data_IF_888410238738
#
_entry.id   IF_888410238738
#
_cell.length_a   1.000
_cell.length_b   1.000
_cell.length_c   1.000
_cell.angle_alpha   90.00
_cell.angle_beta   90.00
_cell.angle_gamma   90.00
#
_symmetry.space_group_name_H-M   'P 1'
#
loop_
_entity.id
_entity.type
_entity.pdbx_description
1 polymer ?
#
# COMPACT_ATOMS: atom_id res chain seq x y z
N UNK A 1 8.81 -7.72 -7.64
CA UNK A 1 7.57 -7.96 -7.92
C UNK A 1 6.70 -8.98 -6.86
N UNK A 2 7.37 -10.17 -6.49
CA UNK A 2 6.82 -11.55 -5.85
C UNK A 2 6.16 -11.01 -4.60
N UNK A 3 7.17 -9.87 -3.30
CA UNK A 3 6.60 -9.35 -2.45
C UNK A 3 5.22 -8.38 -2.77
N UNK A 4 5.82 -7.51 -3.72
CA UNK A 4 4.80 -6.86 -4.37
C UNK A 4 3.55 -7.11 -4.75
N UNK A 5 2.89 -8.49 -5.37
CA UNK A 5 1.52 -9.15 -5.27
C UNK A 5 1.03 -9.67 -4.19
N UNK A 6 2.41 -10.18 -3.04
CA UNK A 6 1.67 -10.71 -1.57
C UNK A 6 1.38 -9.54 -0.61
N UNK A 7 2.02 -8.02 -1.04
CA UNK A 7 0.99 -7.39 -0.04
C UNK A 7 -0.06 -6.92 -0.67
N UNK A 8 0.03 -6.89 -2.34
CA UNK A 8 -1.36 -6.10 -2.95
C UNK A 8 -2.62 -7.44 -2.69
N UNK A 9 -2.57 -8.35 -2.84
CA UNK A 9 -3.58 -9.15 -2.91
C UNK A 9 -3.43 -10.66 -1.64
N UNK A 10 -2.61 -10.54 -0.46
CA UNK A 10 -2.41 -11.49 0.20
C UNK A 10 -2.05 -12.56 -0.48
N UNK A 11 -1.32 -12.88 -1.75
CA UNK A 11 -1.16 -14.17 -1.99
C UNK A 11 -0.24 -14.06 -3.25
N UNK A 12 0.91 -14.53 -3.55
CA UNK A 12 1.88 -14.62 -5.08
C UNK A 12 2.16 -15.80 -5.03
N UNK A 13 2.56 -15.85 -6.51
CA UNK A 13 2.12 -17.64 -7.15
C UNK A 13 3.56 -17.48 -8.06
N UNK A 14 4.67 -18.58 -8.04
CA UNK A 14 5.74 -18.49 -8.73
C UNK A 14 5.61 -20.08 -9.63
N UNK A 15 4.99 -20.25 -10.62
CA UNK A 15 5.57 -21.29 -12.02
C UNK A 15 7.16 -21.86 -12.24
N UNK A 16 7.17 -22.68 -12.48
CA UNK A 16 8.73 -23.16 -13.17
C UNK A 16 8.50 -23.24 -14.40
N UNK A 17 9.53 -23.10 -15.28
CA UNK A 17 9.44 -23.77 -16.25
C UNK A 17 10.54 -24.18 -16.39
N UNK A 18 9.90 -25.50 -17.16
CA UNK A 18 10.94 -26.92 -16.90
C UNK A 18 11.24 -27.18 -18.08
N UNK A 19 12.61 -27.34 -18.40
CA UNK A 19 13.37 -27.81 -19.56
C UNK A 19 14.34 -28.65 -19.30
N UNK A 20 14.03 -29.97 -20.35
CA UNK A 20 14.56 -31.60 -19.77
C UNK A 20 14.11 -31.82 -18.74
N UNK A 21 13.68 -31.75 -17.48
CA UNK A 21 13.68 -32.02 -16.21
C UNK A 21 15.03 -31.09 -15.42
N UNK A 22 15.29 -29.71 -15.77
CA UNK A 22 15.80 -28.72 -14.81
C UNK A 22 14.99 -27.21 -15.06
N UNK A 23 14.93 -26.65 -13.81
CA UNK A 23 13.86 -25.39 -13.98
C UNK A 23 15.01 -24.23 -14.49
N UNK A 24 14.72 -23.71 -15.69
CA UNK A 24 15.50 -22.89 -16.08
C UNK A 24 14.73 -21.45 -16.06
N UNK A 25 13.58 -21.30 -15.72
CA UNK A 25 12.64 -19.77 -15.55
C UNK A 25 12.25 -20.13 -14.30
N UNK A 26 11.71 -19.01 -13.76
CA UNK A 26 10.49 -18.56 -12.36
C UNK A 26 9.86 -17.20 -13.09
N UNK A 27 8.61 -17.48 -13.49
CA UNK A 27 7.38 -16.74 -13.93
C UNK A 27 6.70 -16.51 -12.25
N UNK A 28 6.52 -15.23 -12.53
CA UNK A 28 5.11 -14.55 -11.45
C UNK A 28 3.85 -14.29 -11.94
N UNK A 29 2.91 -15.20 -11.68
CA UNK A 29 1.66 -15.10 -11.86
C UNK A 29 1.00 -13.70 -11.29
N UNK A 30 0.17 -13.37 -12.01
CA UNK A 30 -0.36 -11.96 -11.50
C UNK A 30 -1.96 -12.63 -10.72
N UNK A 31 -1.95 -12.25 -9.67
CA UNK A 31 -3.10 -13.10 -8.38
C UNK A 31 -4.15 -12.97 -8.87
N UNK A 32 -4.70 -11.16 -9.49
CA UNK A 32 -6.01 -10.92 -9.85
C UNK A 32 -6.06 -11.97 -11.35
N UNK A 33 -5.77 -13.10 -11.80
CA UNK A 33 -5.81 -14.02 -12.76
C UNK A 33 -5.86 -15.24 -12.39
N UNK A 34 -5.57 -15.32 -11.04
CA UNK A 34 -5.52 -16.58 -10.80
C UNK A 34 -6.48 -17.41 -9.86
N UNK A 35 -7.16 -18.21 -9.96
CA UNK A 35 -8.05 -19.16 -8.71
C UNK A 35 -8.00 -20.32 -8.44
N UNK A 36 -8.15 -20.87 -6.94
CA UNK A 36 -7.27 -21.97 -6.87
C UNK A 36 -8.56 -23.23 -7.24
N UNK A 37 -8.42 -24.12 -7.50
CA UNK A 37 -9.36 -25.31 -7.68
C UNK A 37 -8.92 -26.46 -7.15
N UNK A 38 -9.88 -26.28 -5.62
CA UNK A 38 -10.24 -27.51 -4.45
C UNK A 38 -10.51 -28.86 -4.77
N UNK A 39 -9.97 -29.62 -4.48
CA UNK A 39 -10.33 -31.25 -4.81
C UNK A 39 -11.57 -31.57 -3.75
N UNK A 40 -12.18 -32.86 -3.88
CA UNK A 40 -13.51 -32.89 -2.70
C UNK A 40 -13.05 -33.45 -1.20
N UNK A 41 -12.10 -32.94 -0.80
CA UNK A 41 -11.59 -33.14 0.01
C UNK A 41 -11.05 -31.50 0.56
N UNK A 42 -11.05 -30.83 -0.03
CA UNK A 42 -10.85 -28.87 0.33
C UNK A 42 -9.84 -28.31 -0.06
N UNK A 43 -8.87 -29.68 -0.27
CA UNK A 43 -7.60 -28.97 -0.37
C UNK A 43 -7.00 -28.83 -1.77
N UNK A 44 -6.11 -27.51 -2.50
CA UNK A 44 -5.74 -27.31 -3.26
C UNK A 44 -5.02 -28.51 -4.41
N UNK A 45 -5.69 -28.92 -5.91
CA UNK A 45 -5.44 -29.60 -6.20
C UNK A 45 -5.00 -29.22 -8.02
N UNK A 46 -5.21 -27.56 -8.21
CA UNK A 46 -5.16 -27.15 -9.56
C UNK A 46 -5.18 -25.37 -8.92
N UNK A 47 -4.64 -24.57 -9.84
CA UNK A 47 -4.77 -23.36 -10.44
C UNK A 47 -5.07 -22.63 -11.70
N UNK A 48 -6.00 -22.02 -11.98
CA UNK A 48 -6.90 -21.67 -13.15
C UNK A 48 -6.59 -20.23 -13.52
N UNK A 49 -6.10 -20.02 -14.16
CA UNK A 49 -4.65 -18.96 -14.66
C UNK A 49 -5.83 -18.52 -15.85
N UNK A 50 -6.12 -17.48 -15.55
CA UNK A 50 -6.87 -16.60 -16.88
C UNK A 50 -6.51 -15.68 -17.36
N UNK A 51 -6.50 -15.39 -18.62
CA UNK A 51 -6.11 -14.52 -19.65
C UNK A 51 -7.02 -14.26 -21.01
N UNK A 52 -7.84 -13.32 -20.46
CA UNK A 52 -9.17 -13.09 -21.60
C UNK A 52 -9.90 -14.04 -21.35
N UNK A 53 -10.33 -14.46 -22.58
CA UNK A 53 -11.57 -15.85 -22.55
C UNK A 53 -10.47 -17.21 -22.22
N UNK A 54 -9.31 -17.21 -21.97
CA UNK A 54 -8.49 -18.81 -21.93
C UNK A 54 -8.27 -18.79 -20.38
N UNK A 55 -8.23 -19.91 -20.30
CA UNK A 55 -7.81 -20.27 -18.75
C UNK A 55 -6.99 -21.33 -18.97
N UNK A 56 -6.05 -21.65 -18.37
CA UNK A 56 -4.90 -22.94 -18.53
C UNK A 56 -4.97 -23.07 -16.99
N UNK A 57 -5.02 -24.54 -16.91
CA UNK A 57 -5.78 -25.35 -15.49
C UNK A 57 -4.09 -25.21 -15.06
N UNK A 58 -3.17 -25.21 -14.02
CA UNK A 58 -1.95 -25.42 -13.67
C UNK A 58 -1.91 -26.51 -12.58
N UNK A 59 -1.47 -27.46 -12.82
CA UNK A 59 -1.61 -29.07 -11.36
C UNK A 59 -0.86 -28.09 -9.97
N UNK A 60 -1.73 -27.94 -8.89
CA UNK A 60 -1.13 -27.94 -7.83
C UNK A 60 0.51 -28.44 -7.08
N UNK A 61 0.67 -30.00 -7.68
CA UNK A 61 1.10 -30.79 -8.00
C UNK A 61 1.80 -31.31 -9.06
N UNK A 62 3.67 -31.67 -8.88
CA UNK A 62 3.91 -32.10 -10.51
C UNK A 62 3.90 -33.99 -10.15
N UNK A 63 4.13 -34.43 -10.89
CA UNK A 63 4.94 -35.91 -10.82
C UNK A 63 6.57 -35.88 -11.20
N UNK A 64 6.71 -34.49 -11.92
CA UNK A 64 8.27 -34.30 -12.41
C UNK A 64 8.93 -33.67 -11.37
N UNK A 65 8.09 -32.97 -10.23
CA UNK A 65 9.07 -32.50 -8.87
C UNK A 65 7.86 -31.48 -8.36
N UNK A 66 8.07 -30.37 -7.73
CA UNK A 66 7.46 -29.54 -7.47
C UNK A 66 6.74 -28.58 -8.61
N UNK A 67 5.14 -28.42 -8.30
CA UNK A 67 4.12 -27.72 -8.79
C UNK A 67 4.34 -26.07 -8.97
N UNK A 68 2.89 -25.17 -9.05
CA UNK A 68 3.02 -23.92 -8.48
C UNK A 68 3.36 -23.56 -7.02
N UNK A 69 4.13 -22.70 -6.93
CA UNK A 69 4.01 -22.02 -5.38
C UNK A 69 3.23 -21.14 -5.15
N UNK A 70 2.36 -21.34 -4.37
CA UNK A 70 1.94 -20.46 -4.16
C UNK A 70 2.13 -19.57 -2.41
N UNK A 71 2.01 -18.78 -2.34
CA UNK A 71 2.90 -17.64 -1.22
C UNK A 71 1.82 -17.21 -0.70
N UNK A 72 0.90 -17.60 0.60
CA UNK A 72 0.15 -16.85 1.28
C UNK A 72 0.05 -15.91 2.68
N UNK A 73 -0.36 -14.99 2.94
CA UNK A 73 -0.07 -14.15 4.01
C UNK A 73 -1.36 -14.67 4.85
N UNK A 74 -1.41 -14.43 6.60
CA UNK A 74 -2.43 -15.31 6.99
C UNK A 74 -4.13 -15.00 6.60
N UNK A 75 -4.73 -15.56 6.34
CA UNK A 75 -6.23 -15.27 5.92
C UNK A 75 -7.30 -15.63 7.40
N UNK A 76 -7.67 -15.55 8.23
CA UNK A 76 -8.61 -16.19 9.48
C UNK A 76 -10.04 -16.48 9.22
N UNK A 77 -10.78 -16.34 7.25
CA UNK A 77 -11.37 -16.16 7.02
C UNK A 77 -11.87 -17.60 5.37
N UNK A 78 -10.75 -17.42 4.66
CA UNK A 78 -10.61 -17.64 4.06
C UNK A 78 -9.37 -18.84 3.88
N UNK A 79 -9.90 -19.97 3.57
CA UNK A 79 -9.03 -21.27 3.78
C UNK A 79 -7.98 -21.30 2.70
N UNK A 80 -8.14 -20.99 1.19
CA UNK A 80 -7.01 -20.83 0.10
C UNK A 80 -6.69 -19.43 0.02
N UNK A 81 -7.09 -18.09 0.15
CA UNK A 81 -6.98 -17.14 -0.29
C UNK A 81 -6.10 -16.53 0.81
N UNK A 82 -5.04 -15.61 1.03
CA UNK A 82 -4.02 -14.74 2.11
C UNK A 82 -4.99 -13.47 1.95
N UNK A 83 -4.60 -13.09 3.39
CA UNK A 83 -5.49 -11.37 3.52
C UNK A 83 -4.30 -10.41 2.80
N UNK A 84 -4.64 -9.62 2.30
CA UNK A 84 -3.32 -8.49 2.02
C UNK A 84 -4.07 -7.04 3.16
N UNK A 85 -2.53 -6.81 3.58
CA UNK A 85 -2.49 -6.01 4.46
C UNK A 85 -3.25 -4.75 3.94
N UNK A 86 -3.29 -4.62 2.74
CA UNK A 86 -3.55 -2.66 2.42
C UNK A 86 -5.39 -3.34 2.44
N UNK A 87 -5.88 -4.79 1.89
CA UNK A 87 -7.09 -4.55 1.97
C UNK A 87 -7.89 -4.61 3.78
N UNK A 88 -6.73 -4.66 4.86
CA UNK A 88 -7.15 -3.92 5.74
C UNK A 88 -7.18 -2.55 6.05
N UNK A 89 -6.26 -1.99 5.32
CA UNK A 89 -6.33 -0.26 5.50
C UNK A 89 -7.47 0.24 4.40
N UNK A 90 -8.28 -0.44 3.79
CA UNK A 90 -9.52 0.26 3.07
C UNK A 90 -9.88 1.49 3.26
N UNK A 91 -10.59 1.52 4.48
CA UNK A 91 -10.90 2.45 5.05
C UNK A 91 -10.26 4.06 4.36
N UNK A 92 -8.79 3.42 5.12
CA UNK A 92 -8.49 5.16 5.19
C UNK A 92 -7.66 5.64 4.00
N UNK A 93 -7.26 4.05 2.92
CA UNK A 93 -6.77 4.39 1.48
C UNK A 93 -8.22 5.17 0.97
N UNK A 94 -9.49 5.30 1.23
CA UNK A 94 -10.67 5.69 0.56
C UNK A 94 -10.52 6.79 1.09
N UNK A 95 -10.37 7.29 2.60
CA UNK A 95 -9.86 8.33 3.01
C UNK A 95 -8.88 9.34 2.43
N UNK A 96 -8.22 8.64 2.05
CA UNK A 96 -7.05 10.03 1.42
C UNK A 96 -7.07 10.14 0.61
N UNK A 97 -7.73 9.15 -0.27
CA UNK A 97 -8.01 9.38 -1.99
C UNK A 97 -9.45 10.60 -2.01
N UNK A 98 -9.66 10.45 -1.02
CA UNK A 98 -11.24 11.23 -1.09
C UNK A 98 -10.64 12.80 -0.87
N UNK A 99 -9.80 12.87 -0.08
CA UNK A 99 -9.18 14.25 0.55
C UNK A 99 -8.61 14.71 -0.44
N UNK A 100 -7.82 13.88 -0.96
CA UNK A 100 -6.66 14.36 -2.34
C UNK A 100 -7.73 14.85 -3.35
N UNK A 101 -8.84 14.13 -4.04
CA UNK A 101 -9.73 14.61 -4.88
C UNK A 101 -10.42 15.62 -4.46
N UNK A 102 -10.95 15.87 -2.97
CA UNK A 102 -11.27 17.15 -3.15
C UNK A 102 -10.74 18.42 -2.65
N UNK A 103 -9.08 18.20 -2.17
CA UNK A 103 -8.53 19.21 -2.35
C UNK A 103 -7.98 19.90 -3.82
N UNK A 104 -8.10 18.83 -4.52
CA UNK A 104 -7.71 19.12 -6.17
C UNK A 104 -9.33 19.86 -6.78
N UNK A 105 -10.36 19.38 -6.40
CA UNK A 105 -11.84 20.00 -6.97
C UNK A 105 -11.79 21.74 -6.12
N UNK A 106 -11.03 21.37 -4.96
CA UNK A 106 -11.28 23.09 -4.54
C UNK A 106 -10.60 23.91 -5.04
N UNK A 107 -9.10 23.53 -5.58
CA UNK A 107 -7.99 24.29 -6.13
C UNK A 107 -8.99 24.47 -7.81
N UNK A 108 -8.96 23.46 -8.16
CA UNK A 108 -9.54 23.97 -9.54
C UNK A 108 -11.02 24.54 -9.79
N UNK A 109 -11.65 24.74 -8.69
CA UNK A 109 -12.64 25.63 -8.76
C UNK A 109 -12.39 26.66 -7.60
N UNK A 110 -10.89 27.61 -7.87
CA UNK A 110 -10.51 28.68 -7.42
C UNK A 110 -10.46 28.79 -5.60
N UNK A 111 -10.57 27.74 -5.21
CA UNK A 111 -10.97 27.37 -3.67
C UNK A 111 -11.84 28.83 -2.98
N UNK A 112 -12.87 28.63 -3.77
CA UNK A 112 -13.83 29.05 -3.62
C UNK A 112 -15.04 28.34 -2.91
N UNK A 113 -15.22 28.29 -1.53
CA UNK A 113 -16.20 27.57 -0.95
C UNK A 113 -17.98 27.87 -1.84
N UNK A 114 -18.55 27.09 -1.92
CA UNK A 114 -20.53 27.59 -2.51
C UNK A 114 -20.41 28.67 -1.73
N UNK A 115 -21.19 29.48 -2.36
CA UNK A 115 -21.63 31.09 -1.59
C UNK A 115 -22.80 30.81 -2.28
N UNK A 116 -24.12 31.66 -1.66
CA UNK A 116 -25.07 32.17 -1.97
C UNK A 116 -25.54 33.67 -2.38
N UNK A 117 -25.38 34.16 -3.75
CA UNK A 117 -25.91 35.77 -3.92
C UNK A 117 -26.92 36.30 -3.24
N UNK A 118 -27.23 37.03 -1.95
CA UNK A 118 -28.27 37.50 -1.28
C UNK A 118 -28.47 38.44 -2.02
N UNK A 119 -29.86 38.68 -2.74
CA UNK A 119 -30.78 40.23 -2.86
C UNK A 119 -31.16 40.50 -1.60
N UNK A 120 -31.27 41.69 -1.32
CA UNK A 120 -31.65 42.35 -0.14
C UNK A 120 -31.80 44.13 -1.17
N UNK A 121 -33.29 44.79 -1.57
CA UNK A 121 -33.19 45.87 -1.97
C UNK A 121 -34.03 46.74 -1.11
N UNK A 122 -33.60 47.35 -1.08
CA UNK A 122 -34.21 48.83 0.13
C UNK A 122 -35.56 48.95 0.14
N UNK A 123 -36.29 48.63 -1.04
CA UNK A 123 -38.06 49.20 -1.10
C UNK A 123 -38.84 47.71 -1.23
N UNK A 124 -38.03 46.88 -0.87
CA UNK A 124 -38.77 45.30 -1.26
C UNK A 124 -39.17 45.05 -2.48
N UNK A 125 -38.61 44.00 -2.83
CA UNK A 125 -39.01 43.51 -4.42
C UNK A 125 -38.12 41.95 -4.73
N UNK A 126 -38.29 41.56 -5.51
CA UNK A 126 -37.49 40.41 -6.46
C UNK A 126 -36.90 40.83 -7.51
N UNK A 127 -35.94 40.30 -7.90
CA UNK A 127 -35.35 40.30 -9.54
C UNK A 127 -36.22 40.36 -10.27
N UNK A 128 -36.52 41.07 -11.74
CA UNK A 128 -37.45 40.65 -12.47
C UNK A 128 -36.96 39.77 -12.97
N UNK A 129 -37.52 38.44 -14.05
CA UNK A 129 -37.26 37.55 -14.89
C UNK A 129 -36.01 37.57 -15.43
N UNK A 130 -35.96 38.90 -16.52
CA UNK A 130 -34.85 39.12 -17.58
C UNK A 130 -33.60 39.95 -16.61
N UNK A 131 -33.30 40.49 -15.26
CA UNK A 131 -32.47 40.89 -14.53
C UNK A 131 -31.85 39.41 -14.11
N UNK A 132 -32.46 38.67 -13.35
CA UNK A 132 -32.25 36.77 -13.31
C UNK A 132 -31.23 36.52 -14.28
N UNK A 133 -32.18 36.45 -15.54
CA UNK A 133 -31.57 35.44 -16.35
C UNK A 133 -29.69 35.93 -16.90
N UNK A 134 -29.71 37.14 -17.13
CA UNK A 134 -28.57 38.07 -17.12
C UNK A 134 -27.45 37.88 -16.47
N UNK A 135 -28.08 37.88 -15.02
CA UNK A 135 -26.91 37.69 -13.98
C UNK A 135 -26.88 36.17 -13.58
N UNK A 136 -27.72 35.48 -14.12
CA UNK A 136 -27.21 33.94 -14.18
C UNK A 136 -25.89 33.46 -15.12
N UNK A 137 -26.28 34.39 -16.07
CA UNK A 137 -25.54 34.46 -17.11
C UNK A 137 -23.89 34.98 -17.47
N UNK A 138 -24.12 36.12 -16.62
CA UNK A 138 -22.67 36.70 -16.35
C UNK A 138 -22.13 35.72 -14.93
N UNK A 139 -22.53 35.38 -14.56
CA UNK A 139 -21.95 34.21 -13.11
C UNK A 139 -21.28 33.33 -13.79
N UNK A 140 -22.30 32.48 -14.60
CA UNK A 140 -21.46 31.27 -14.93
C UNK A 140 -20.44 31.93 -16.29
N UNK A 141 -20.66 32.91 -17.32
CA UNK A 141 -19.66 32.73 -17.79
C UNK A 141 -18.38 33.79 -17.36
N UNK A 142 -18.78 34.68 -16.10
CA UNK A 142 -17.50 35.13 -15.51
C UNK A 142 -16.71 34.94 -14.41
N UNK A 143 -17.22 33.46 -13.75
CA UNK A 143 -16.61 32.88 -12.63
C UNK A 143 -16.94 31.13 -12.62
N UNK A 144 -17.21 30.66 -14.10
CA UNK A 144 -16.96 29.55 -13.77
C UNK A 144 -15.48 28.89 -14.64
N UNK A 145 -14.46 28.08 -14.11
CA UNK A 145 -13.47 27.53 -14.64
C UNK A 145 -12.46 28.27 -13.97
N UNK A 146 -10.87 27.54 -13.81
CA UNK A 146 -9.92 28.05 -13.06
C UNK A 146 -9.39 29.34 -13.61
N UNK A 147 -9.36 29.97 -15.24
CA UNK A 147 -9.01 31.02 -15.31
C UNK A 147 -10.07 32.01 -15.13
N UNK A 148 -10.91 32.07 -14.41
CA UNK A 148 -11.58 33.08 -13.87
C UNK A 148 -11.63 32.91 -12.08
N UNK A 149 -10.95 32.41 -11.73
CA UNK A 149 -10.49 32.34 -10.73
C UNK A 149 -10.12 33.54 -9.72
N UNK A 150 -10.40 34.53 -8.58
CA UNK A 150 -10.11 35.40 -8.25
C UNK A 150 -10.81 36.91 -9.07
N UNK A 151 -11.23 36.76 -9.76
CA UNK A 151 -12.11 38.18 -10.64
C UNK A 151 -13.18 38.45 -9.52
N UNK A 152 -12.90 40.04 -9.15
CA UNK A 152 -13.13 40.97 -8.52
C UNK A 152 -15.13 40.75 -9.11
N UNK A 153 -16.28 40.20 -8.21
CA UNK A 153 -17.28 40.22 -8.10
C UNK A 153 -18.31 41.93 -7.96
N UNK A 154 -18.20 42.92 -9.23
CA UNK A 154 -19.19 43.78 -8.80
C UNK A 154 -20.56 43.54 -8.42
N UNK A 155 -21.11 44.21 -7.59
CA UNK A 155 -22.38 43.66 -6.92
C UNK A 155 -22.81 45.21 -6.65
N UNK A 156 -24.17 45.29 -7.64
CA UNK A 156 -25.08 46.46 -7.40
C UNK A 156 -26.03 46.44 -6.70
N UNK A 157 -27.30 47.31 -6.57
CA UNK A 157 -28.38 47.61 -6.21
C UNK A 157 -28.79 46.83 -5.06
N UNK A 158 -27.92 46.39 -3.71
CA UNK A 158 -28.31 45.62 -3.07
C UNK A 158 -28.07 43.47 -2.61
N UNK A 159 -27.45 43.62 -3.97
CA UNK A 159 -26.72 42.26 -3.92
C UNK A 159 -25.41 42.03 -2.85
N UNK A 160 -25.39 40.95 -2.07
CA UNK A 160 -24.35 40.56 -1.35
C UNK A 160 -23.90 39.25 -1.42
N UNK A 161 -23.12 38.98 -1.31
CA UNK A 161 -22.40 37.44 -1.55
C UNK A 161 -21.52 37.11 -0.17
N UNK A 162 -22.87 36.31 0.32
CA UNK A 162 -22.29 35.29 1.27
C UNK A 162 -21.70 33.83 1.06
N UNK A 163 -20.36 34.03 1.64
CA UNK A 163 -19.54 32.84 1.08
C UNK A 163 -20.53 31.47 2.45
N UNK A 164 -20.79 30.32 1.64
CA UNK A 164 -21.56 29.34 2.57
C UNK A 164 -20.73 28.16 2.41
N UNK A 165 -19.68 28.20 3.43
CA UNK A 165 -19.03 26.68 3.65
C UNK A 165 -17.91 27.43 4.74
N UNK A 166 -16.92 26.35 4.84
CA UNK A 166 -15.90 26.38 5.89
C UNK A 166 -15.04 26.26 5.10
N UNK A 167 -14.21 27.47 5.53
CA UNK A 167 -12.83 27.53 4.54
C UNK A 167 -12.01 26.68 4.95
N UNK A 168 -11.34 26.69 2.84
CA UNK A 168 -10.27 24.79 3.19
C UNK A 168 -9.41 25.12 4.38
N UNK A 169 -8.88 26.41 5.08
CA UNK A 169 -8.17 26.43 6.26
C UNK A 169 -8.73 26.35 7.18
N UNK A 170 -10.30 26.19 7.70
CA UNK A 170 -11.18 25.76 8.48
C UNK A 170 -11.10 24.02 8.75
N UNK A 171 -10.84 23.22 7.48
CA UNK A 171 -11.02 22.00 7.36
C UNK A 171 -9.76 21.17 7.79
N UNK A 172 -9.68 20.52 8.57
CA UNK A 172 -8.54 19.76 9.45
C UNK A 172 -8.51 18.24 8.11
N UNK A 173 -8.56 19.03 6.76
CA UNK A 173 -8.29 17.56 5.88
C UNK A 173 -6.88 16.97 6.10
N UNK A 174 -5.90 18.32 6.13
CA UNK A 174 -4.73 17.59 6.21
C UNK A 174 -4.57 16.68 7.52
N UNK A 175 -5.17 17.13 8.39
CA UNK A 175 -4.78 16.44 9.56
C UNK A 175 -5.63 14.81 9.18
N UNK A 176 -6.38 14.98 8.28
CA UNK A 176 -7.28 13.72 8.16
C UNK A 176 -6.44 13.02 7.19
N UNK A 177 -6.07 13.74 6.02
CA UNK A 177 -5.02 12.76 4.98
C UNK A 177 -3.83 12.26 5.50
N UNK A 178 -2.99 13.09 6.33
CA UNK A 178 -2.13 12.63 7.10
C UNK A 178 -2.30 11.64 8.27
N UNK A 179 -3.70 11.29 8.66
CA UNK A 179 -3.82 10.15 9.58
C UNK A 179 -3.82 8.96 9.10
N UNK A 180 -5.10 9.23 7.60
CA UNK A 180 -5.14 8.20 6.98
C UNK A 180 -3.96 7.75 6.22
N UNK A 181 -2.99 8.35 5.81
CA UNK A 181 -1.00 8.05 5.40
C UNK A 181 -0.85 7.24 6.80
N UNK A 182 -0.67 7.61 7.35
CA UNK A 182 0.01 6.69 9.04
C UNK A 182 -1.00 5.17 8.87
N UNK A 183 -2.34 5.52 9.24
CA UNK A 183 -3.02 4.07 8.83
C UNK A 183 -2.34 3.20 7.99
N UNK A 184 -2.80 3.18 6.75
CA UNK A 184 -1.91 2.99 5.60
C UNK A 184 -0.31 2.43 5.92
N UNK A 185 0.29 3.15 6.33
CA UNK A 185 1.96 2.90 6.75
C UNK A 185 1.75 2.24 7.47
N UNK A 186 1.12 1.85 8.85
CA UNK A 186 1.02 1.04 9.76
C UNK A 186 0.48 -0.31 9.36
N UNK A 187 -0.60 -0.10 8.50
CA UNK A 187 -0.94 -2.07 8.33
C UNK A 187 -0.05 -2.41 7.08
N UNK A 188 0.87 -1.99 6.35
CA UNK A 188 2.16 -2.13 5.84
C UNK A 188 3.14 -2.63 6.96
N UNK A 189 3.20 -2.57 7.71
CA UNK A 189 4.39 -2.34 8.90
C UNK A 189 5.34 -1.28 8.90
N UNK A 190 5.09 -0.07 7.83
CA UNK A 190 6.04 0.38 7.60
C UNK A 190 6.16 1.95 8.14
N UNK A 191 6.66 2.17 9.38
CA UNK A 191 7.01 3.34 10.02
C UNK A 191 6.69 4.65 9.43
N UNK A 192 5.77 5.69 9.90
CA UNK A 192 5.32 6.56 8.88
C UNK A 192 6.59 7.62 8.83
N UNK A 193 7.62 7.73 9.57
CA UNK A 193 8.65 8.39 9.26
C UNK A 193 9.67 8.37 8.38
N UNK A 194 10.09 7.07 8.04
CA UNK A 194 10.41 6.51 6.93
C UNK A 194 10.31 7.19 5.50
N UNK A 195 8.43 6.99 5.71
CA UNK A 195 7.72 7.75 4.14
C UNK A 195 7.71 9.45 4.33
N UNK A 196 8.00 10.14 5.23
CA UNK A 196 8.17 11.34 5.11
C UNK A 196 6.93 11.99 5.62
N UNK A 197 5.71 11.28 6.55
CA UNK A 197 4.45 11.45 6.68
C UNK A 197 5.04 12.85 7.40
N UNK A 198 4.17 14.05 8.38
CA UNK A 198 4.43 14.92 8.85
C UNK A 198 4.36 13.80 10.87
N UNK A 199 5.36 14.78 11.65
CA UNK A 199 5.38 14.36 12.82
C UNK A 199 6.82 14.75 13.31
N UNK A 200 6.89 14.90 14.50
CA UNK A 200 8.45 14.72 15.23
C UNK A 200 9.44 13.67 14.60
N UNK A 201 10.47 14.47 14.13
CA UNK A 201 11.56 13.52 13.10
C UNK A 201 12.81 14.13 14.05
N UNK A 202 13.38 13.13 14.35
CA UNK A 202 14.91 13.48 14.94
C UNK A 202 15.83 12.43 14.79
N UNK A 203 16.86 12.45 14.34
CA UNK A 203 18.24 11.34 13.81
C UNK A 203 18.09 10.23 14.68
N UNK A 204 17.80 10.40 16.02
CA UNK A 204 17.55 9.11 17.20
C UNK A 204 16.39 8.28 16.73
N UNK A 205 15.44 9.24 16.52
CA UNK A 205 14.21 8.39 16.13
C UNK A 205 14.10 7.35 14.74
N UNK A 206 14.84 8.22 13.78
CA UNK A 206 15.26 7.72 12.09
C UNK A 206 15.97 6.30 12.57
N UNK A 207 16.60 6.49 12.92
CA UNK A 207 17.78 5.24 13.20
C UNK A 207 16.91 3.85 13.64
N UNK A 208 16.16 4.41 14.62
CA UNK A 208 15.47 3.24 15.63
C UNK A 208 14.09 2.84 14.59
N UNK A 209 13.55 3.71 14.01
CA UNK A 209 12.26 3.53 12.98
C UNK A 209 13.12 2.18 11.59
N UNK A 210 14.01 2.86 11.17
CA UNK A 210 15.05 2.03 10.38
C UNK A 210 14.87 0.33 10.95
N UNK A 211 15.51 0.29 11.97
CA UNK A 211 15.75 -0.67 12.65
C UNK A 211 14.52 -1.74 12.75
N UNK A 212 13.00 -0.75 13.45
CA UNK A 212 12.37 -1.48 13.51
C UNK A 212 11.17 -1.73 12.50
N UNK A 213 11.84 -1.07 11.25
CA UNK A 213 10.95 -1.51 10.01
C UNK A 213 12.16 -2.60 9.58
N UNK A 214 13.05 -2.90 9.86
CA UNK A 214 13.73 -4.71 9.37
C UNK A 214 13.01 -5.77 10.20
N UNK A 215 13.40 -5.88 11.35
CA UNK A 215 12.96 -6.23 12.87
C UNK A 215 11.50 -6.69 12.77
N UNK A 216 10.57 -5.76 12.16
CA UNK A 216 9.12 -6.15 12.74
C UNK A 216 8.38 -6.70 11.69
N UNK A 217 8.77 -6.15 10.26
CA UNK A 217 8.57 -6.47 8.92
C UNK A 217 9.27 -7.09 7.50
N UNK A 218 10.21 -6.23 7.05
CA UNK A 218 11.42 -7.20 6.11
C UNK A 218 11.72 -8.51 6.51
N UNK A 219 12.33 -8.52 7.95
CA UNK A 219 12.97 -9.88 8.21
C UNK A 219 12.38 -11.22 8.33
N UNK A 220 10.81 -10.67 9.20
CA UNK A 220 10.11 -12.11 8.92
C UNK A 220 9.37 -12.19 7.68
N UNK A 221 9.17 -11.22 7.06
CA UNK A 221 8.60 -11.34 5.83
C UNK A 221 9.82 -12.06 4.35
N UNK A 222 10.85 -12.02 4.85
CA UNK A 222 12.01 -12.49 4.01
C UNK A 222 12.07 -14.16 4.44
N UNK A 223 11.97 -14.58 6.06
CA UNK A 223 12.33 -15.80 6.65
C UNK A 223 11.26 -16.27 5.97
N UNK A 224 9.89 -16.14 6.29
CA UNK A 224 8.80 -16.69 5.97
C UNK A 224 8.95 -17.20 4.37
N UNK A 225 9.37 -16.29 3.90
CA UNK A 225 9.48 -16.75 2.24
C UNK A 225 10.47 -17.84 1.76
N UNK A 226 11.55 -17.48 2.44
CA UNK A 226 12.48 -17.93 2.47
C UNK A 226 12.43 -19.52 2.25
N UNK A 227 11.89 -19.74 4.03
CA UNK A 227 11.79 -21.25 4.27
C UNK A 227 10.62 -21.91 3.12
N UNK A 228 9.27 -20.88 2.75
CA UNK A 228 8.85 -21.88 1.41
C UNK A 228 9.18 -21.88 0.61
N UNK A 229 10.36 -21.14 0.14
CA UNK A 229 11.28 -20.89 -1.19
C UNK A 229 11.88 -22.47 -0.96
N UNK A 230 12.35 -23.03 0.14
CA UNK A 230 13.62 -23.58 0.56
C UNK A 230 12.91 -25.21 0.42
N UNK A 231 11.11 -25.27 0.87
CA UNK A 231 10.57 -26.69 0.48
C UNK A 231 10.42 -26.39 -0.58
N UNK A 232 10.32 -25.62 -1.29
CA UNK A 232 9.77 -25.60 -3.10
C UNK A 232 10.89 -26.32 -3.77
N UNK A 233 11.99 -25.85 -3.86
CA UNK A 233 13.51 -25.87 -4.41
C UNK A 233 13.69 -27.41 -4.07
N UNK A 234 13.80 -27.85 -3.08
CA UNK A 234 14.43 -29.18 -2.76
C UNK A 234 13.56 -29.86 -3.37
N UNK A 235 11.96 -29.84 -3.48
CA UNK A 235 11.31 -30.63 -4.06
C UNK A 235 11.82 -31.24 -5.87
N UNK A 236 11.95 -29.48 -6.45
CA UNK A 236 12.27 -29.31 -7.39
C UNK A 236 13.60 -29.64 -7.73
N UNK A 237 14.48 -29.85 -7.00
CA UNK A 237 15.80 -30.18 -7.27
C UNK A 237 16.29 -31.58 -6.79
N UNK A 238 15.11 -32.17 -6.07
CA UNK A 238 15.37 -33.75 -5.28
C UNK A 238 16.64 -33.74 -4.06
N UNK A 239 17.11 -32.99 -3.53
CA UNK A 239 17.96 -32.42 -2.64
C UNK A 239 17.58 -31.54 -1.66
N UNK A 240 17.72 -31.72 0.23
CA UNK A 240 17.36 -30.95 0.61
C UNK A 240 18.38 -29.64 0.43
N UNK A 241 17.49 -28.58 0.37
CA UNK A 241 17.71 -26.83 0.06
C UNK A 241 17.40 -25.78 1.41
N UNK A 242 18.50 -24.96 1.74
CA UNK A 242 17.91 -24.18 2.68
C UNK A 242 18.67 -22.91 2.59
N UNK A 243 17.62 -21.78 2.30
CA UNK A 243 17.44 -20.57 1.90
C UNK A 243 17.20 -19.75 3.02
N UNK A 244 18.29 -18.57 3.16
CA UNK A 244 18.26 -17.90 4.47
C UNK A 244 18.49 -16.22 4.47
N UNK A 245 18.15 -15.20 4.69
CA UNK A 245 18.31 -14.05 4.56
C UNK A 245 19.51 -13.74 4.77
N UNK A 246 20.75 -13.10 3.81
CA UNK A 246 22.29 -12.68 4.83
C UNK A 246 21.82 -11.38 5.32
N UNK A 247 21.68 -11.71 6.91
CA UNK A 247 21.19 -10.03 7.53
C UNK A 247 22.67 -9.36 8.31
N UNK A 248 23.65 -10.18 7.76
CA UNK A 248 24.96 -9.33 8.06
C UNK A 248 25.22 -8.31 6.85
N UNK A 249 24.77 -8.07 5.73
CA UNK A 249 25.14 -7.14 4.35
C UNK A 249 24.15 -6.21 5.35
N UNK A 250 23.22 -6.20 5.85
CA UNK A 250 22.11 -4.97 5.79
C UNK A 250 22.59 -4.27 7.02
N UNK A 251 22.91 -2.38 6.51
CA UNK A 251 23.26 -1.38 7.21
C UNK A 251 22.55 -1.11 8.49
N UNK A 252 21.18 -1.70 8.41
CA UNK A 252 20.14 -1.30 9.18
C UNK A 252 20.18 -2.03 10.38
N UNK A 253 21.25 -3.57 10.38
CA UNK A 253 21.30 -3.79 11.56
C UNK A 253 22.75 -4.07 11.93
N UNK A 254 23.64 -3.21 11.83
CA UNK A 254 24.63 -3.36 11.76
C UNK A 254 25.07 -3.40 13.22
N UNK A 255 24.30 -2.15 14.07
CA UNK A 255 24.56 -1.99 15.87
C UNK A 255 23.59 -3.28 16.20
N UNK A 256 23.40 -3.81 16.01
CA UNK A 256 22.88 -5.35 17.00
C UNK A 256 23.66 -6.60 16.38
N UNK A 257 24.59 -6.51 15.22
CA UNK A 257 25.48 -7.40 14.79
C UNK A 257 26.76 -6.96 15.59
N UNK A 258 27.01 -5.75 15.93
CA UNK A 258 28.02 -5.29 16.69
C UNK A 258 28.18 -5.79 18.35
N UNK A 259 26.92 -5.55 18.57
CA UNK A 259 26.63 -5.61 19.88
C UNK A 259 26.62 -7.67 20.45
N UNK A 260 26.09 -8.24 19.20
CA UNK A 260 25.97 -9.73 19.14
C UNK A 260 27.39 -10.61 18.92
N UNK A 261 28.46 -9.99 18.20
CA UNK A 261 29.52 -10.12 17.80
C UNK A 261 30.57 -10.13 19.27
N UNK A 262 30.38 -8.88 19.61
CA UNK A 262 31.34 -7.81 21.35
C UNK A 262 30.83 -9.19 22.04
N UNK A 263 29.61 -9.43 22.35
CA UNK A 263 28.87 -10.40 23.30
C UNK A 263 29.79 -11.94 23.30
N UNK A 264 29.75 -12.41 21.31
CA UNK A 264 30.40 -13.67 21.56
C UNK A 264 31.59 -13.60 21.65
N UNK A 265 32.31 -12.74 21.33
CA UNK A 265 33.77 -12.78 21.27
C UNK A 265 33.88 -12.71 22.88
N UNK A 266 33.51 -11.79 23.40
CA UNK A 266 34.09 -11.48 25.07
C UNK A 266 33.26 -12.93 26.03
N UNK A 267 32.70 -13.84 25.55
CA UNK A 267 32.36 -15.58 26.23
C UNK A 267 33.35 -15.97 26.25
N UNK A 268 34.07 -15.84 27.04
CA UNK A 268 35.57 -16.65 27.34
C UNK A 268 35.23 -18.44 27.49
N UNK A 269 34.39 -18.48 27.87
CA UNK A 269 33.90 -19.83 28.26
C UNK A 269 33.44 -20.77 27.00
N UNK A 270 32.82 -20.22 25.74
CA UNK A 270 32.68 -20.83 24.47
C UNK A 270 34.30 -20.77 23.39
N UNK A 271 34.51 -22.32 23.27
CA UNK A 271 35.47 -22.40 22.23
C UNK A 271 35.14 -21.56 21.19
N UNK A 272 36.27 -21.34 20.26
CA UNK A 272 36.39 -20.61 18.97
C UNK A 272 35.07 -21.54 17.53
N UNK A 273 34.59 -22.43 17.89
CA UNK A 273 34.05 -23.04 16.67
C UNK A 273 32.53 -23.37 17.40
N UNK A 274 32.54 -22.80 18.44
CA UNK A 274 30.83 -22.50 18.97
C UNK A 274 30.40 -21.23 19.03
N UNK A 275 31.63 -20.68 18.85
CA UNK A 275 31.67 -18.64 18.49
C UNK A 275 31.79 -18.59 17.26
N UNK A 276 32.01 -19.26 16.20
CA UNK A 276 31.42 -19.43 14.48
C UNK A 276 30.42 -20.16 14.24
N UNK A 277 29.97 -21.33 15.11
CA UNK A 277 28.83 -21.51 15.04
C UNK A 277 27.66 -20.59 15.11
N UNK A 278 27.37 -19.56 16.54
CA UNK A 278 27.17 -19.07 16.86
C UNK A 278 26.73 -17.92 16.07
N UNK A 279 27.66 -17.38 15.47
CA UNK A 279 27.57 -16.34 14.21
C UNK A 279 26.93 -16.59 13.10
N UNK A 280 26.72 -17.82 12.36
CA UNK A 280 26.80 -17.72 11.39
C UNK A 280 27.92 -18.75 10.34
N UNK A 281 28.97 -18.77 10.73
CA UNK A 281 30.58 -19.21 10.35
C UNK A 281 30.54 -21.13 10.54
#
# INVERSE_FOLDING_TARGET
>A
MLFGHLLLSGSSYLEPLMLAGTPRELHLLRPDRVSVVAGSDGWPVAYDYRVGPRTRRIPAFSEDGAGLLHLKLFHPLDDHGGLSPLGSAGSAIDLHNACARWSKGLLDNSARPSGALVYQPKEGGNLSPDAYDRLKAELEAGYQGAVNAGRPLLLEGGLDWKAMGLSPKDMDFEAARNGAARDIALALGVPPMLMGIPGDITYANYQEANRSLFRLTVVPLLTRTAASLSAWFSDLYGEPLRLQPDLDQLPGLSAERDALWSRIGGASFLSDEEKRQAVGY
#
